data_IF_987991690991
#
_entry.id   IF_987991690991
#
_cell.length_a   1.000
_cell.length_b   1.000
_cell.length_c   1.000
_cell.angle_alpha   90.00
_cell.angle_beta   90.00
_cell.angle_gamma   90.00
#
_symmetry.space_group_name_H-M   'P 1'
#
loop_
_entity.id
_entity.type
_entity.pdbx_description
1 polymer ?
#
# COMPACT_ATOMS: atom_id res chain seq x y z
N UNK A 1 44.98 -2.72 -9.74
CA UNK A 1 45.51 -4.44 -10.47
C UNK A 1 43.99 -4.44 -10.80
N UNK A 2 44.04 -4.98 -11.89
CA UNK A 2 42.66 -5.33 -13.00
C UNK A 2 43.10 -6.53 -12.62
N UNK A 3 42.05 -7.62 -12.47
CA UNK A 3 41.92 -8.59 -12.32
C UNK A 3 40.69 -8.76 -13.06
N UNK A 4 41.57 -8.75 -14.67
CA UNK A 4 40.68 -9.87 -15.99
C UNK A 4 39.72 -10.71 -15.50
N UNK A 5 38.78 -10.87 -15.22
CA UNK A 5 37.88 -12.32 -15.02
C UNK A 5 37.92 -12.89 -16.35
N UNK A 6 39.15 -13.50 -16.45
CA UNK A 6 39.33 -14.41 -17.61
C UNK A 6 39.83 -15.62 -17.00
N UNK A 7 39.42 -16.21 -16.08
CA UNK A 7 39.59 -17.51 -15.36
C UNK A 7 38.43 -18.57 -15.94
N UNK A 8 38.78 -19.81 -16.13
CA UNK A 8 37.96 -20.62 -17.05
C UNK A 8 37.25 -21.54 -16.43
N UNK A 9 37.60 -21.02 -14.71
CA UNK A 9 36.34 -21.62 -13.85
C UNK A 9 35.05 -20.79 -13.34
N UNK A 10 35.17 -19.91 -13.79
CA UNK A 10 34.26 -19.20 -13.51
C UNK A 10 32.95 -18.78 -14.99
N UNK A 11 33.20 -19.60 -16.00
CA UNK A 11 32.94 -19.91 -17.19
C UNK A 11 31.52 -20.31 -17.05
N UNK A 12 31.65 -21.10 -16.17
CA UNK A 12 30.02 -22.24 -15.59
C UNK A 12 29.23 -21.34 -14.98
N UNK A 13 29.56 -20.58 -14.02
CA UNK A 13 29.23 -19.81 -13.04
C UNK A 13 28.43 -18.26 -13.89
N UNK A 14 29.24 -18.00 -14.76
CA UNK A 14 28.26 -17.11 -15.50
C UNK A 14 27.28 -17.10 -16.94
N UNK A 15 27.65 -18.44 -17.13
CA UNK A 15 26.50 -19.13 -17.57
C UNK A 15 25.54 -19.56 -16.91
N UNK A 16 25.06 -19.98 -15.56
CA UNK A 16 24.27 -20.32 -14.47
C UNK A 16 23.68 -19.31 -14.26
N UNK A 17 23.70 -17.90 -14.97
CA UNK A 17 23.52 -16.49 -14.50
C UNK A 17 23.75 -16.20 -12.88
N UNK A 18 24.76 -16.61 -12.22
CA UNK A 18 24.90 -16.10 -11.18
C UNK A 18 26.12 -14.93 -11.19
N UNK A 19 25.90 -13.63 -9.93
CA UNK A 19 26.39 -12.55 -9.81
C UNK A 19 27.09 -12.67 -8.63
N UNK A 20 28.69 -12.64 -8.77
CA UNK A 20 29.78 -12.56 -7.31
C UNK A 20 29.49 -10.86 -6.79
N UNK A 21 29.40 -11.09 -5.48
CA UNK A 21 29.41 -9.60 -5.11
C UNK A 21 30.81 -9.02 -4.16
N UNK A 22 31.48 -8.50 -4.24
CA UNK A 22 32.53 -7.55 -3.44
C UNK A 22 34.05 -8.05 -3.59
N UNK A 23 34.98 -7.28 -3.14
CA UNK A 23 36.46 -7.26 -3.54
C UNK A 23 37.24 -7.46 -2.28
N UNK A 24 37.60 -8.85 -2.23
CA UNK A 24 38.54 -9.44 -1.04
C UNK A 24 38.04 -11.05 -0.45
N UNK A 25 38.28 -11.31 1.02
CA UNK A 25 37.69 -12.57 1.70
C UNK A 25 36.82 -12.98 1.58
N UNK A 26 35.48 -11.94 1.22
CA UNK A 26 33.90 -12.85 1.85
C UNK A 26 33.45 -11.94 0.63
N UNK A 27 33.59 -13.49 -0.54
CA UNK A 27 32.52 -13.14 -1.41
C UNK A 27 31.22 -13.52 -1.67
N UNK A 28 30.35 -13.24 -1.37
CA UNK A 28 28.59 -13.14 -1.38
C UNK A 28 28.07 -13.77 -2.92
N UNK A 29 27.71 -15.09 -3.08
CA UNK A 29 26.97 -15.58 -4.26
C UNK A 29 25.64 -15.30 -4.17
N UNK A 30 25.18 -14.61 -5.36
CA UNK A 30 24.13 -14.31 -5.77
C UNK A 30 23.24 -14.85 -6.82
N UNK A 31 22.46 -15.84 -6.73
CA UNK A 31 22.26 -17.15 -8.22
C UNK A 31 20.68 -16.21 -8.02
N UNK A 32 20.90 -15.55 -9.40
CA UNK A 32 19.94 -15.06 -10.12
C UNK A 32 19.08 -15.98 -10.99
N UNK A 33 17.43 -16.38 -10.41
CA UNK A 33 16.86 -17.43 -10.78
C UNK A 33 16.36 -16.91 -11.87
N UNK A 34 16.72 -17.23 -13.20
CA UNK A 34 16.32 -17.35 -14.60
C UNK A 34 14.97 -17.60 -14.84
N UNK A 35 14.12 -18.10 -13.83
CA UNK A 35 12.60 -18.47 -14.16
C UNK A 35 11.71 -17.53 -13.97
N UNK A 36 11.95 -16.46 -13.43
CA UNK A 36 11.24 -15.06 -13.15
C UNK A 36 11.04 -14.44 -14.36
N UNK A 37 9.75 -14.02 -14.40
CA UNK A 37 9.32 -13.65 -15.93
C UNK A 37 9.73 -12.57 -16.00
N UNK A 38 10.35 -11.43 -16.57
CA UNK A 38 10.27 -10.11 -17.07
C UNK A 38 9.38 -9.25 -16.91
N UNK A 39 8.68 -9.09 -15.76
CA UNK A 39 7.57 -8.36 -15.69
C UNK A 39 8.06 -6.97 -14.99
N UNK A 40 7.12 -5.64 -15.03
CA UNK A 40 7.75 -4.29 -14.59
C UNK A 40 7.06 -4.54 -13.21
N UNK A 41 7.55 -3.99 -12.15
CA UNK A 41 7.43 -3.70 -10.64
C UNK A 41 7.03 -2.00 -10.35
N UNK A 42 7.42 -1.84 -9.38
CA UNK A 42 7.76 -0.74 -8.84
C UNK A 42 8.20 0.68 -10.14
N UNK A 43 7.97 1.53 -10.25
CA UNK A 43 8.52 2.58 -10.72
C UNK A 43 9.93 3.00 -10.20
N UNK A 44 10.74 3.60 -10.43
CA UNK A 44 12.22 3.97 -10.07
C UNK A 44 12.91 4.78 -11.02
N UNK A 45 13.77 5.61 -10.37
CA UNK A 45 14.40 6.59 -11.13
C UNK A 45 16.16 6.00 -11.43
N UNK A 46 16.12 6.13 -13.03
CA UNK A 46 17.65 5.44 -13.08
C UNK A 46 18.63 6.37 -13.25
N UNK A 47 19.71 5.91 -13.11
CA UNK A 47 21.05 6.41 -12.85
C UNK A 47 21.36 7.59 -13.80
N UNK A 48 20.70 7.90 -15.38
CA UNK A 48 20.58 8.97 -15.97
C UNK A 48 19.47 9.81 -15.45
N UNK A 49 19.05 9.94 -14.72
CA UNK A 49 17.60 10.85 -14.22
C UNK A 49 16.12 10.10 -14.86
N UNK A 50 16.30 9.25 -15.42
CA UNK A 50 15.23 9.03 -16.60
C UNK A 50 13.92 7.83 -15.59
N UNK A 51 12.83 8.08 -15.76
CA UNK A 51 11.99 6.96 -14.96
C UNK A 51 11.94 5.86 -15.74
N UNK A 52 11.75 4.67 -14.86
CA UNK A 52 11.83 2.85 -15.08
C UNK A 52 10.78 2.33 -14.38
N UNK A 53 10.68 1.10 -14.49
CA UNK A 53 10.84 -0.20 -13.60
C UNK A 53 11.21 -0.48 -13.57
N UNK A 54 11.62 -1.10 -11.72
CA UNK A 54 12.21 -2.24 -11.36
C UNK A 54 11.79 -3.72 -12.08
N UNK A 55 12.75 -4.75 -11.93
CA UNK A 55 12.65 -5.87 -12.86
C UNK A 55 13.57 -6.97 -11.62
N UNK A 56 13.62 -8.00 -12.00
CA UNK A 56 14.53 -9.18 -11.64
C UNK A 56 16.22 -8.71 -11.95
N UNK A 57 17.01 -9.07 -11.27
CA UNK A 57 18.13 -8.42 -11.87
C UNK A 57 18.67 -9.12 -12.59
N UNK A 58 18.21 -10.06 -13.39
CA UNK A 58 19.02 -10.63 -14.68
C UNK A 58 18.59 -9.96 -15.82
N UNK A 59 17.22 -9.36 -15.92
CA UNK A 59 16.86 -8.11 -16.83
C UNK A 59 17.57 -6.71 -16.65
N UNK A 60 18.27 -6.75 -15.40
CA UNK A 60 18.71 -5.34 -14.68
C UNK A 60 20.18 -5.10 -15.33
N UNK A 61 20.84 -6.17 -15.35
CA UNK A 61 22.30 -6.26 -15.77
C UNK A 61 23.38 -5.20 -16.22
N UNK A 62 23.74 -4.02 -16.19
CA UNK A 62 24.77 -3.03 -16.63
C UNK A 62 26.21 -2.95 -16.89
N UNK A 63 26.44 -3.39 -17.84
CA UNK A 63 27.69 -3.28 -17.42
C UNK A 63 28.45 -2.50 -16.46
N UNK A 64 28.32 -0.96 -16.28
CA UNK A 64 28.93 -0.39 -14.95
C UNK A 64 28.76 -1.12 -13.70
N UNK A 65 26.93 -1.77 -13.44
CA UNK A 65 27.04 -2.57 -12.53
C UNK A 65 27.90 -3.79 -12.04
N UNK A 66 28.63 -4.57 -12.93
CA UNK A 66 29.92 -5.23 -13.01
C UNK A 66 30.93 -5.29 -12.07
N UNK A 67 31.39 -3.38 -13.04
CA UNK A 67 32.34 -3.05 -11.80
C UNK A 67 32.42 -2.60 -11.25
N UNK A 68 31.11 -2.11 -10.40
CA UNK A 68 31.19 -0.80 -9.36
C UNK A 68 30.04 -1.45 -8.40
N UNK A 69 29.98 -1.95 -7.66
CA UNK A 69 29.03 -2.92 -6.42
C UNK A 69 28.53 -1.63 -5.67
N UNK A 70 29.27 -0.93 -5.23
CA UNK A 70 28.17 0.10 -4.21
C UNK A 70 27.17 1.18 -5.08
N UNK A 71 27.95 1.36 -6.28
CA UNK A 71 26.90 2.28 -7.37
C UNK A 71 25.81 1.30 -7.55
N UNK A 72 25.90 0.21 -7.64
CA UNK A 72 24.78 -1.17 -8.09
C UNK A 72 23.81 -1.32 -7.08
N UNK A 73 24.36 -1.42 -5.57
CA UNK A 73 23.28 -1.38 -4.37
C UNK A 73 22.45 -0.04 -4.51
N UNK A 74 23.00 0.92 -5.00
CA UNK A 74 22.30 2.34 -4.98
C UNK A 74 20.76 1.85 -5.96
N UNK A 75 21.03 0.97 -6.76
CA UNK A 75 19.98 1.04 -7.93
C UNK A 75 19.20 -0.70 -8.00
N UNK A 76 19.51 -1.13 -6.73
CA UNK A 76 18.61 -2.07 -6.17
C UNK A 76 17.22 -1.96 -5.66
N UNK A 77 16.38 -2.19 -6.40
CA UNK A 77 15.00 -2.29 -5.82
C UNK A 77 14.64 -3.72 -4.89
N UNK A 78 14.06 -3.58 -3.68
CA UNK A 78 13.68 -5.00 -3.64
C UNK A 78 12.38 -5.23 -4.23
N UNK A 79 12.41 -5.96 -4.84
CA UNK A 79 10.64 -5.69 -6.14
C UNK A 79 9.86 -6.93 -5.07
N UNK A 80 10.26 -7.60 -4.39
CA UNK A 80 9.01 -8.44 -3.62
C UNK A 80 9.64 -8.94 -1.94
N UNK A 81 9.39 -8.19 -1.57
CA UNK A 81 9.26 -8.56 0.19
C UNK A 81 8.12 -9.09 0.86
N UNK A 82 7.32 -10.12 0.26
CA UNK A 82 5.70 -10.35 1.07
C UNK A 82 5.54 -10.88 2.17
N UNK A 83 4.97 -10.34 3.27
CA UNK A 83 5.10 -11.00 4.73
C UNK A 83 3.83 -11.15 4.71
N UNK A 84 3.51 -12.92 4.28
CA UNK A 84 2.10 -13.77 4.69
C UNK A 84 1.95 -13.47 6.39
N UNK A 85 0.86 -13.47 6.60
CA UNK A 85 0.56 -13.74 7.84
C UNK A 85 -0.91 -14.40 7.65
N UNK A 86 -0.90 -15.60 8.64
CA UNK A 86 -2.07 -16.17 9.06
C UNK A 86 -3.01 -15.25 10.19
N UNK A 87 -4.15 -15.35 9.57
CA UNK A 87 -5.15 -14.70 10.62
C UNK A 87 -5.31 -15.55 11.86
N UNK A 88 -5.45 -15.21 13.11
CA UNK A 88 -5.49 -16.76 14.25
C UNK A 88 -7.38 -16.11 14.77
N UNK A 89 -7.43 -14.88 14.74
CA UNK A 89 -9.03 -14.31 15.07
C UNK A 89 -9.04 -13.38 14.36
N UNK A 90 -10.61 -13.05 14.08
CA UNK A 90 -11.21 -12.31 13.60
C UNK A 90 -12.82 -11.79 14.41
N UNK A 91 -12.23 -10.68 14.97
CA UNK A 91 -12.68 -9.83 15.87
C UNK A 91 -14.04 -8.70 15.35
N UNK A 92 -15.30 -9.07 14.74
CA UNK A 92 -16.32 -8.31 13.85
C UNK A 92 -16.93 -7.27 14.98
N UNK A 93 -17.15 -6.01 14.72
CA UNK A 93 -18.03 -5.26 15.50
C UNK A 93 -19.58 -6.16 15.56
N UNK A 94 -19.89 -6.01 17.29
CA UNK A 94 -20.88 -6.87 17.27
C UNK A 94 -22.20 -6.43 17.11
N UNK A 95 -22.51 -5.06 16.60
CA UNK A 95 -23.58 -4.60 16.16
C UNK A 95 -23.59 -4.23 14.66
N UNK A 96 -22.25 -5.24 14.02
CA UNK A 96 -22.49 -4.95 12.60
C UNK A 96 -23.80 -5.29 11.85
N UNK A 97 -24.06 -4.20 11.09
CA UNK A 97 -25.30 -4.76 9.94
C UNK A 97 -25.53 -4.79 8.64
N UNK A 98 -25.42 -6.31 8.22
CA UNK A 98 -24.81 -6.09 6.95
C UNK A 98 -25.98 -5.33 5.59
N UNK A 99 -27.25 -5.67 5.77
CA UNK A 99 -28.04 -3.99 5.37
C UNK A 99 -27.42 -2.93 4.79
N UNK A 100 -26.89 -2.44 5.98
CA UNK A 100 -27.22 -0.87 6.03
C UNK A 100 -25.87 -0.54 5.91
N UNK A 101 -24.57 -1.70 6.45
CA UNK A 101 -23.16 -1.69 6.48
C UNK A 101 -22.79 -0.75 7.84
N UNK A 102 -24.01 -0.44 8.97
CA UNK A 102 -23.83 0.25 10.06
C UNK A 102 -22.77 -0.81 10.65
N UNK A 103 -21.75 -0.10 11.10
CA UNK A 103 -20.90 -0.50 12.23
C UNK A 103 -19.79 -2.02 11.04
N UNK A 104 -19.62 -1.31 10.40
CA UNK A 104 -18.34 -2.18 9.50
C UNK A 104 -17.16 -1.95 9.69
N UNK A 105 -16.31 -2.59 10.59
CA UNK A 105 -15.03 -2.39 11.31
C UNK A 105 -14.85 -3.85 11.79
N UNK A 106 -13.75 -4.53 11.79
CA UNK A 106 -13.30 -5.24 12.21
C UNK A 106 -11.91 -5.19 12.87
N UNK A 107 -10.97 -5.89 14.01
CA UNK A 107 -9.95 -6.68 14.10
C UNK A 107 -9.36 -7.81 13.92
N UNK A 108 -8.16 -7.93 13.08
CA UNK A 108 -7.62 -9.09 12.64
C UNK A 108 -6.42 -9.35 13.32
N UNK A 109 -6.83 -10.68 14.05
CA UNK A 109 -5.24 -10.88 14.95
C UNK A 109 -3.98 -11.74 14.19
N UNK A 110 -2.95 -10.85 14.39
CA UNK A 110 -1.84 -12.00 13.44
C UNK A 110 -1.35 -12.84 13.88
N UNK A 111 -0.88 -14.37 14.00
CA UNK A 111 -0.33 -15.65 14.67
C UNK A 111 1.17 -15.03 15.25
N UNK A 112 1.55 -13.70 14.33
CA UNK A 112 2.89 -13.77 14.93
C UNK A 112 3.01 -11.75 14.74
N UNK A 113 3.71 -11.49 15.67
CA UNK A 113 3.85 -9.83 15.70
C UNK A 113 4.86 -9.36 13.82
N UNK A 114 4.54 -8.63 13.31
CA UNK A 114 5.02 -7.94 12.04
C UNK A 114 6.25 -7.19 12.58
N UNK A 115 7.04 -7.51 11.67
CA UNK A 115 8.73 -6.95 11.79
C UNK A 115 8.89 -5.33 11.18
N UNK A 116 8.98 -4.59 12.12
CA UNK A 116 8.59 -3.12 11.56
C UNK A 116 9.91 -2.57 10.41
N UNK A 117 10.02 -1.97 9.52
CA UNK A 117 10.77 -1.59 8.51
C UNK A 117 10.85 -0.45 7.55
N UNK A 118 11.46 -0.12 6.90
CA UNK A 118 11.10 0.84 6.24
C UNK A 118 9.94 0.48 5.17
N UNK A 119 9.43 -0.38 4.88
CA UNK A 119 7.93 -1.19 4.15
C UNK A 119 6.96 -1.15 4.95
N UNK A 120 7.28 -1.87 6.46
CA UNK A 120 6.16 -2.56 7.20
C UNK A 120 6.28 -1.04 8.75
N UNK A 121 4.99 -0.23 8.57
CA UNK A 121 5.27 0.73 9.57
C UNK A 121 3.62 0.70 9.91
N UNK A 122 3.33 0.83 11.15
CA UNK A 122 1.94 1.39 11.84
C UNK A 122 1.46 2.52 11.32
N UNK A 123 0.12 2.72 11.18
CA UNK A 123 -0.50 3.66 11.23
C UNK A 123 -1.07 4.18 12.21
N UNK A 124 -1.03 5.65 12.76
CA UNK A 124 -1.50 6.39 13.77
C UNK A 124 -2.89 6.27 13.77
N UNK A 125 -3.77 6.18 14.98
CA UNK A 125 -4.95 6.22 15.38
C UNK A 125 -5.22 7.46 15.24
N UNK A 126 -6.10 7.87 14.80
CA UNK A 126 -6.81 9.99 14.56
C UNK A 126 -7.34 10.35 16.14
N UNK A 127 -6.76 11.44 16.72
CA UNK A 127 -6.96 12.30 17.94
C UNK A 127 -8.42 12.28 18.05
N UNK A 128 -9.06 12.21 19.72
CA UNK A 128 -10.74 12.72 19.81
C UNK A 128 -10.50 14.25 19.36
N UNK A 129 -12.18 14.40 18.78
CA UNK A 129 -12.34 15.70 18.38
C UNK A 129 -11.63 16.31 16.95
N UNK A 130 -10.95 15.56 15.97
CA UNK A 130 -10.65 16.39 14.83
C UNK A 130 -11.63 16.08 13.96
N UNK A 131 -11.51 18.10 13.43
CA UNK A 131 -12.02 18.02 12.96
C UNK A 131 -11.78 18.26 11.28
N UNK A 132 -12.06 16.97 10.55
CA UNK A 132 -11.82 16.76 9.22
C UNK A 132 -12.55 17.54 7.76
N UNK A 133 -13.69 18.15 8.28
CA UNK A 133 -14.33 18.52 6.74
C UNK A 133 -13.67 19.69 6.10
N UNK A 134 -14.06 19.29 4.56
CA UNK A 134 -13.44 19.77 3.79
C UNK A 134 -11.42 20.23 3.65
N UNK A 135 -11.29 19.02 5.03
CA UNK A 135 -9.70 18.42 4.41
C UNK A 135 -9.84 17.82 3.66
N UNK A 136 -8.46 17.77 3.47
CA UNK A 136 -7.79 16.60 2.59
C UNK A 136 -7.51 15.14 2.78
N UNK A 137 -8.01 14.24 2.72
CA UNK A 137 -7.84 12.79 3.30
C UNK A 137 -7.54 12.03 1.84
N UNK A 138 -6.26 11.12 1.84
CA UNK A 138 -5.92 10.27 1.17
C UNK A 138 -6.36 8.55 0.95
N UNK A 139 -6.87 7.76 0.38
CA UNK A 139 -7.10 6.54 -0.47
C UNK A 139 -5.60 6.22 -1.12
N UNK A 140 -5.56 4.99 -0.37
CA UNK A 140 -4.46 3.63 -1.01
C UNK A 140 -5.17 2.61 -1.50
N UNK A 141 -4.83 2.18 -2.23
CA UNK A 141 -5.47 0.56 -3.17
C UNK A 141 -5.12 0.00 -4.06
N UNK A 142 -5.56 -1.16 -4.14
CA UNK A 142 -5.21 -1.70 -5.74
C UNK A 142 -6.31 -1.84 -6.13
N UNK A 143 -7.96 -1.49 -6.05
CA UNK A 143 -8.98 -2.01 -6.49
C UNK A 143 -8.51 -1.25 -8.10
N UNK A 144 -10.36 -1.42 -8.34
CA UNK A 144 -10.46 -0.85 -10.27
C UNK A 144 -10.36 0.67 -10.02
N UNK A 145 -9.45 1.08 -11.09
CA UNK A 145 -9.80 2.87 -11.59
C UNK A 145 -10.97 3.22 -12.47
N UNK A 146 -12.17 2.53 -12.45
CA UNK A 146 -13.48 2.91 -12.56
C UNK A 146 -14.28 1.69 -12.17
N UNK A 147 -15.88 2.05 -12.21
CA UNK A 147 -16.72 0.79 -11.98
C UNK A 147 -16.80 -0.30 -12.92
N UNK A 148 -16.22 -1.34 -12.56
CA UNK A 148 -16.35 -2.56 -13.20
C UNK A 148 -15.18 -2.64 -13.59
N UNK A 149 -14.51 -2.15 -13.74
CA UNK A 149 -13.00 -2.03 -14.73
C UNK A 149 -11.89 -2.79 -13.88
N UNK A 150 -10.63 -3.08 -14.65
CA UNK A 150 -9.63 -3.91 -14.03
C UNK A 150 -8.96 -3.62 -12.41
N UNK A 151 -8.44 -4.43 -12.04
CA UNK A 151 -7.62 -3.91 -10.67
C UNK A 151 -6.63 -3.58 -10.89
N UNK A 152 -5.91 -2.60 -10.71
CA UNK A 152 -4.74 -1.84 -10.55
C UNK A 152 -3.30 -3.18 -10.18
N UNK A 153 -2.62 -3.36 -10.98
CA UNK A 153 -1.27 -4.01 -10.62
C UNK A 153 -0.33 -3.42 -9.66
N UNK A 154 -0.30 -2.00 -9.84
CA UNK A 154 0.13 -1.35 -8.88
C UNK A 154 -0.32 -0.51 -7.88
N UNK A 155 0.60 -0.18 -6.37
CA UNK A 155 -0.43 0.78 -5.18
C UNK A 155 -1.01 1.90 -6.17
N UNK A 156 -2.49 2.30 -5.72
CA UNK A 156 -2.61 3.71 -6.35
C UNK A 156 -3.30 4.62 -5.54
N UNK A 157 -3.25 5.94 -5.29
CA UNK A 157 -3.59 6.48 -4.25
C UNK A 157 -4.64 7.77 -4.97
N UNK A 158 -5.28 8.54 -4.29
CA UNK A 158 -6.07 9.57 -4.43
C UNK A 158 -6.51 10.51 -3.13
N UNK A 159 -6.28 11.84 -3.46
CA UNK A 159 -6.39 12.72 -2.72
C UNK A 159 -7.95 13.12 -2.94
N UNK A 160 -8.54 12.89 -2.03
CA UNK A 160 -10.05 13.36 -2.25
C UNK A 160 -10.20 14.71 -0.57
N UNK A 161 -11.37 15.35 -0.82
CA UNK A 161 -11.82 15.91 0.60
C UNK A 161 -12.80 15.29 1.48
N UNK A 162 -12.77 15.74 2.57
CA UNK A 162 -13.79 14.93 3.53
C UNK A 162 -14.80 16.25 3.33
N UNK A 163 -16.41 14.90 2.90
CA UNK A 163 -17.59 15.63 3.27
C UNK A 163 -17.86 16.08 4.57
N UNK A 164 -18.49 17.29 4.63
CA UNK A 164 -19.43 17.75 5.50
C UNK A 164 -20.52 16.13 5.68
N UNK A 165 -20.72 16.35 7.37
CA UNK A 165 -21.83 15.11 7.58
C UNK A 165 -23.15 14.97 6.84
N UNK A 166 -23.45 16.52 7.14
CA UNK A 166 -24.98 16.78 6.53
C UNK A 166 -25.07 16.49 5.15
N UNK A 167 -24.18 17.26 4.43
CA UNK A 167 -23.98 17.13 3.16
C UNK A 167 -24.02 15.59 2.53
N UNK A 168 -23.23 14.55 3.16
CA UNK A 168 -23.41 13.43 3.34
C UNK A 168 -24.38 13.13 3.00
N UNK A 169 -24.97 12.88 4.35
CA UNK A 169 -26.34 12.66 4.45
C UNK A 169 -27.21 12.74 3.47
N UNK A 170 -27.81 13.82 3.18
CA UNK A 170 -28.67 14.52 1.80
C UNK A 170 -28.03 13.80 0.39
N UNK A 171 -26.71 13.30 0.22
CA UNK A 171 -26.18 13.13 -1.28
C UNK A 171 -27.14 11.09 -1.14
N UNK A 172 -27.64 10.67 -0.21
CA UNK A 172 -28.15 9.39 -0.47
C UNK A 172 -29.81 9.24 0.17
N UNK A 173 -30.09 8.20 -0.25
CA UNK A 173 -31.61 7.59 0.02
C UNK A 173 -31.27 6.98 1.37
N UNK A 174 -30.52 6.03 1.06
CA UNK A 174 -30.59 5.28 2.34
C UNK A 174 -29.16 5.78 3.37
N UNK A 175 -29.54 5.24 4.58
CA UNK A 175 -29.32 6.21 5.92
C UNK A 175 -27.80 5.78 6.04
N UNK A 176 -27.19 6.94 5.97
CA UNK A 176 -25.38 7.65 6.41
C UNK A 176 -25.41 7.28 8.03
N UNK A 177 -24.72 6.87 8.91
CA UNK A 177 -25.02 7.06 10.07
C UNK A 177 -23.55 8.03 10.64
N UNK A 178 -23.66 8.93 12.21
CA UNK A 178 -22.48 10.10 12.28
C UNK A 178 -21.38 8.58 12.44
N UNK A 179 -21.59 7.29 12.92
CA UNK A 179 -20.27 6.29 12.84
C UNK A 179 -19.85 6.62 11.52
N UNK A 180 -20.51 6.68 10.12
CA UNK A 180 -19.69 7.19 9.03
C UNK A 180 -18.92 8.82 8.76
N UNK A 181 -18.08 8.41 7.68
CA UNK A 181 -17.04 9.64 7.41
C UNK A 181 -17.61 9.05 5.65
N UNK A 182 -17.42 10.24 5.22
CA UNK A 182 -17.81 10.74 3.74
C UNK A 182 -16.84 11.63 2.85
N UNK A 183 -15.78 10.40 1.92
CA UNK A 183 -15.12 11.42 1.09
C UNK A 183 -15.29 11.21 -0.33
N UNK A 184 -14.46 11.96 -1.35
CA UNK A 184 -14.81 12.13 -2.67
C UNK A 184 -14.46 13.11 -3.51
N UNK A 185 -14.48 13.37 -4.58
CA UNK A 185 -14.45 14.44 -5.51
C UNK A 185 -15.44 15.12 -5.54
N UNK A 186 -15.84 15.66 -5.54
CA UNK A 186 -17.12 17.04 -5.42
C UNK A 186 -17.75 17.02 -6.82
N UNK A 187 -16.61 16.76 -7.66
CA UNK A 187 -17.28 17.04 -9.34
C UNK A 187 -17.47 15.29 -9.37
N UNK A 188 -16.88 14.56 -8.97
CA UNK A 188 -16.54 12.99 -8.68
C UNK A 188 -15.33 13.25 -9.72
N UNK A 189 -14.71 11.68 -10.15
CA UNK A 189 -13.84 11.31 -10.87
C UNK A 189 -12.65 11.05 -9.77
N UNK A 190 -12.64 11.04 -8.20
CA UNK A 190 -11.72 10.62 -7.40
C UNK A 190 -12.52 9.79 -6.31
N UNK A 191 -12.27 8.73 -6.06
CA UNK A 191 -12.90 7.85 -4.74
C UNK A 191 -12.44 6.50 -4.75
N UNK A 192 -12.37 5.82 -3.84
CA UNK A 192 -11.91 4.45 -3.37
C UNK A 192 -13.19 3.87 -4.48
N UNK A 193 -12.52 2.46 -5.04
CA UNK A 193 -13.48 1.71 -6.34
C UNK A 193 -13.28 0.00 -5.59
N UNK A 194 -13.72 -0.66 -6.31
CA UNK A 194 -14.26 -2.35 -6.25
C UNK A 194 -12.93 -2.69 -5.89
N UNK A 195 -12.49 -3.84 -4.81
CA UNK A 195 -11.07 -4.45 -3.94
C UNK A 195 -10.74 -3.48 -3.22
N UNK A 196 -11.00 -1.96 -3.00
CA UNK A 196 -10.37 -1.10 -1.91
C UNK A 196 -11.16 -1.57 -0.73
N UNK A 197 -12.17 -2.26 -0.61
CA UNK A 197 -12.71 -2.53 0.54
C UNK A 197 -12.05 -2.85 1.66
N UNK A 198 -12.07 -2.42 3.17
CA UNK A 198 -11.47 -2.62 4.59
C UNK A 198 -10.09 -1.57 4.23
N UNK A 199 -9.80 -1.21 2.97
CA UNK A 199 -8.51 -0.13 3.18
C UNK A 199 -8.40 1.04 3.92
N UNK A 200 -7.63 1.57 4.03
CA UNK A 200 -7.77 3.43 5.15
C UNK A 200 -7.76 4.31 3.96
N UNK A 201 -8.55 5.21 4.51
CA UNK A 201 -9.26 6.35 4.16
C UNK A 201 -7.94 7.14 5.47
N UNK A 202 -7.28 7.79 4.66
CA UNK A 202 -5.71 8.35 5.62
C UNK A 202 -6.04 9.74 5.45
N UNK A 203 -5.19 10.80 7.03
CA UNK A 203 -4.81 12.00 6.88
C UNK A 203 -3.53 12.73 7.78
N UNK A 204 -3.39 13.38 6.80
CA UNK A 204 -1.60 13.75 7.41
C UNK A 204 -1.41 15.05 8.08
N UNK A 205 -1.57 14.94 9.73
CA UNK A 205 -1.39 15.97 10.60
C UNK A 205 -0.57 17.14 10.22
N UNK A 206 -0.58 18.16 10.88
CA UNK A 206 0.37 19.33 10.83
C UNK A 206 2.24 18.78 10.69
N UNK A 207 1.83 17.91 11.83
CA UNK A 207 3.48 17.21 12.15
C UNK A 207 3.84 16.11 11.40
N UNK A 208 3.31 16.00 9.91
CA UNK A 208 3.56 15.40 9.16
C UNK A 208 3.58 13.81 9.66
N UNK A 209 2.74 13.52 10.85
CA UNK A 209 1.80 11.85 10.90
C UNK A 209 1.02 11.62 10.34
N UNK A 210 0.52 10.09 9.88
CA UNK A 210 -0.23 9.80 8.98
C UNK A 210 -1.43 9.11 10.24
N UNK A 211 -2.73 9.56 10.44
CA UNK A 211 -3.76 8.97 10.73
C UNK A 211 -4.69 8.28 9.75
N UNK A 212 -5.23 6.76 10.09
CA UNK A 212 -6.08 6.43 9.78
C UNK A 212 -7.36 6.74 10.45
N UNK A 213 -8.14 8.17 9.53
CA UNK A 213 -9.21 8.39 9.47
C UNK A 213 -10.85 7.35 9.31
N UNK A 214 -10.75 6.98 8.59
CA UNK A 214 -11.85 6.09 7.91
C UNK A 214 -11.44 4.59 7.36
N UNK A 215 -12.38 3.58 7.22
CA UNK A 215 -11.97 2.40 6.85
C UNK A 215 -13.33 2.22 5.26
N UNK A 216 -13.00 1.90 4.30
CA UNK A 216 -13.70 1.59 3.03
C UNK A 216 -14.96 0.80 3.31
N UNK A 217 -15.58 1.09 3.24
CA UNK A 217 -16.97 0.34 3.76
C UNK A 217 -17.84 0.07 2.25
N UNK A 218 -18.50 1.29 1.75
CA UNK A 218 -19.70 0.93 0.62
C UNK A 218 -20.04 2.44 0.00
N UNK A 219 -20.43 1.96 -1.38
CA UNK A 219 -20.66 3.50 -1.83
C UNK A 219 -21.52 3.47 -3.33
N UNK A 220 -22.04 4.13 -4.08
CA UNK A 220 -22.63 4.01 -4.95
C UNK A 220 -21.89 4.26 -6.38
N UNK A 221 -21.83 2.96 -7.02
CA UNK A 221 -20.82 2.77 -8.04
C UNK A 221 -18.79 3.79 -7.59
N UNK A 222 -18.48 4.62 -7.80
CA UNK A 222 -17.22 4.73 -7.63
C UNK A 222 -16.64 5.81 -8.24
N UNK A 223 -16.09 7.35 -7.65
CA UNK A 223 -16.46 8.60 -8.60
C UNK A 223 -17.16 9.25 -9.18
N UNK A 224 -18.74 8.37 -8.94
CA UNK A 224 -20.05 9.43 -9.33
C UNK A 224 -19.79 10.64 -9.17
N UNK A 225 -20.22 12.41 -9.81
CA UNK A 225 -21.02 13.20 -9.04
C UNK A 225 -21.61 13.25 -8.30
N UNK A 226 -21.60 13.92 -6.97
CA UNK A 226 -22.03 14.20 -5.70
C UNK A 226 -22.50 12.66 -5.01
N UNK A 227 -21.75 11.44 -5.50
CA UNK A 227 -21.80 10.03 -4.23
C UNK A 227 -20.35 9.98 -4.03
N UNK A 228 -20.12 10.57 -2.81
CA UNK A 228 -18.72 9.73 -2.18
C UNK A 228 -18.60 8.98 -1.99
N UNK A 229 -17.48 8.10 -1.72
CA UNK A 229 -17.31 6.94 -0.77
C UNK A 229 -17.94 7.13 0.74
N UNK A 230 -18.19 6.23 0.97
CA UNK A 230 -18.44 6.12 2.67
C UNK A 230 -17.45 5.54 3.43
N UNK A 231 -17.11 5.72 4.72
CA UNK A 231 -16.21 5.42 5.38
C UNK A 231 -16.32 4.85 6.34
N UNK A 232 -16.33 3.83 7.41
CA UNK A 232 -16.26 3.38 9.22
C UNK A 232 -15.43 4.57 9.38
N UNK A 233 -16.27 5.90 10.39
CA UNK A 233 -15.70 6.61 10.81
C UNK A 233 -14.55 6.20 12.34
N UNK A 234 -13.31 6.08 11.88
CA UNK A 234 -12.33 5.48 13.23
C UNK A 234 -12.41 6.14 14.37
N UNK A 235 -12.67 7.44 14.25
CA UNK A 235 -12.73 8.17 15.76
C UNK A 235 -13.49 7.47 16.71
N UNK A 236 -15.05 7.37 15.70
CA UNK A 236 -16.08 6.74 16.87
C UNK A 236 -16.16 5.43 17.37
N UNK A 237 -14.89 4.83 16.63
CA UNK A 237 -14.29 3.13 17.30
C UNK A 237 -13.13 2.86 18.26
N UNK A 238 -12.60 4.26 18.89
CA UNK A 238 -11.19 4.12 19.48
C UNK A 238 -11.44 3.14 20.82
N UNK A 239 -12.82 3.53 21.54
CA UNK A 239 -12.74 2.59 22.80
C UNK A 239 -13.00 1.35 22.61
N UNK A 240 -14.03 1.23 21.06
CA UNK A 240 -13.58 -0.26 20.58
C UNK A 240 -12.78 -0.96 20.72
N UNK A 241 -11.99 -0.33 19.51
CA UNK A 241 -10.89 -0.90 19.15
C UNK A 241 -9.77 -0.91 20.54
N UNK A 242 -9.48 -0.53 21.76
CA UNK A 242 -8.58 -0.50 22.93
C UNK A 242 -9.18 -1.20 23.70
N UNK A 243 -10.53 -1.89 23.54
CA UNK A 243 -11.00 -2.74 24.34
C UNK A 243 -10.69 -4.32 23.91
N UNK A 244 -11.07 -4.20 22.27
CA UNK A 244 -10.29 -5.75 21.86
C UNK A 244 -8.80 -6.33 21.62
N UNK A 245 -8.08 -4.90 21.43
CA UNK A 245 -6.85 -5.24 21.02
C UNK A 245 -5.82 -5.95 22.57
N UNK A 246 -6.43 -5.39 24.05
CA UNK A 246 -6.18 -5.74 25.42
C UNK A 246 -4.64 -5.85 25.05
N UNK A 247 -3.79 -4.66 24.64
CA UNK A 247 -2.51 -4.71 25.31
C UNK A 247 -1.89 -5.43 26.33
#
# INVERSE_FOLDING_TARGET
ITAELTDPAWQDVISKGGMHIGSGRTKRFVQLNESQPNIAYQECVLPNGRGGHCRHLHYCVQDDFKQNILKFTQYLCLIEQTYNFRVTEIHQHVDFELPSYHHDIAILTLHRPAVFNTYVWPICLPPVGLKLTNKTAVIIGWGTQFYGGPHSHVLMEVAVPVWDQQRCIDAFVDSVFEESICAGGYDGGKDACQGDSGGPLMHQLPSGRWIVVGVVSWGIRCGEPNHPGIYTRVEKYLSWIVETVRF
#
